data_IF_262432881635
#
_entry.id   IF_262432881635
#
_cell.length_a   1.000
_cell.length_b   1.000
_cell.length_c   1.000
_cell.angle_alpha   90.00
_cell.angle_beta   90.00
_cell.angle_gamma   90.00
#
_symmetry.space_group_name_H-M   'P 1'
#
loop_
_entity.id
_entity.type
_entity.pdbx_description
1 polymer ?
#
# COMPACT_ATOMS: atom_id res chain seq x y z
N UNK A 1 -16.87 15.32 -4.25
CA UNK A 1 -16.21 16.23 -4.60
C UNK A 1 -16.71 17.23 -5.15
N UNK A 2 -17.62 17.26 -6.47
CA UNK A 2 -18.20 18.18 -7.14
C UNK A 2 -19.16 19.68 -6.03
N UNK A 3 -19.70 18.90 -5.22
CA UNK A 3 -20.54 19.48 -4.05
C UNK A 3 -19.38 20.67 -3.17
N UNK A 4 -18.21 20.18 -3.24
CA UNK A 4 -17.24 21.32 -2.45
C UNK A 4 -16.55 22.22 -3.27
N UNK A 5 -16.61 21.97 -4.49
CA UNK A 5 -16.15 22.76 -5.58
C UNK A 5 -17.40 23.91 -5.81
N UNK A 6 -18.50 23.08 -5.76
CA UNK A 6 -20.25 24.20 -6.16
C UNK A 6 -20.03 25.45 -4.92
N UNK A 7 -19.28 24.88 -3.89
CA UNK A 7 -19.40 25.90 -2.40
C UNK A 7 -18.27 26.45 -2.29
N UNK A 8 -17.47 26.77 -3.13
CA UNK A 8 -16.47 28.08 -3.26
C UNK A 8 -15.37 27.03 -2.98
N UNK A 9 -14.71 25.85 -3.14
CA UNK A 9 -13.54 25.29 -2.99
C UNK A 9 -12.33 25.55 -3.53
N UNK A 10 -11.36 26.28 -3.24
CA UNK A 10 -10.49 26.57 -4.67
C UNK A 10 -10.02 24.96 -4.92
N UNK A 11 -8.97 24.95 -6.09
CA UNK A 11 -8.86 23.90 -7.28
C UNK A 11 -7.34 23.11 -5.93
N UNK A 12 -6.88 24.30 -5.31
CA UNK A 12 -5.80 23.73 -4.41
C UNK A 12 -5.78 22.94 -3.22
N UNK A 13 -7.32 23.47 -2.64
CA UNK A 13 -8.30 22.56 -1.66
C UNK A 13 -8.58 21.38 -1.97
N UNK A 14 -8.93 20.91 -3.13
CA UNK A 14 -9.68 19.78 -3.65
C UNK A 14 -8.36 18.86 -3.92
N UNK A 15 -6.90 19.11 -4.76
CA UNK A 15 -6.02 18.43 -5.04
C UNK A 15 -4.75 18.52 -3.25
N UNK A 16 -4.91 19.37 -2.58
CA UNK A 16 -4.21 19.02 -0.61
C UNK A 16 -5.26 17.68 -0.14
N UNK A 17 -6.68 17.77 -0.96
CA UNK A 17 -7.48 16.61 0.38
C UNK A 17 -7.40 15.51 -0.62
N UNK A 18 -7.31 15.56 -1.85
CA UNK A 18 -7.09 14.36 -2.58
C UNK A 18 -5.65 13.40 -2.32
N UNK A 19 -4.74 14.27 -2.07
CA UNK A 19 -3.13 13.87 -1.84
C UNK A 19 -3.26 13.35 -0.22
N UNK A 20 -3.96 14.47 0.30
CA UNK A 20 -3.21 13.88 1.98
C UNK A 20 -4.42 12.44 1.86
N UNK A 21 -5.77 11.64 1.26
CA UNK A 21 -6.37 10.67 1.31
C UNK A 21 -5.61 9.42 0.78
N UNK A 22 -4.78 10.49 -0.70
CA UNK A 22 -4.01 9.07 -1.01
C UNK A 22 -2.29 8.92 -0.44
N UNK A 23 -2.23 9.31 0.31
CA UNK A 23 -0.77 10.06 1.27
C UNK A 23 -1.02 8.57 1.80
N UNK A 24 -2.37 8.99 2.98
CA UNK A 24 -2.88 8.18 4.10
C UNK A 24 -2.96 6.72 3.82
N UNK A 25 -3.97 6.48 2.77
CA UNK A 25 -4.00 4.98 2.14
C UNK A 25 -2.91 4.46 1.32
N UNK A 26 -1.73 5.32 1.02
CA UNK A 26 -0.53 4.13 0.30
C UNK A 26 0.09 3.88 1.80
N UNK A 27 0.27 4.80 2.62
CA UNK A 27 1.19 4.91 3.88
C UNK A 27 0.84 3.74 4.74
N UNK A 28 -0.55 3.29 4.60
CA UNK A 28 -1.44 2.28 5.42
C UNK A 28 -0.41 1.20 4.84
N UNK A 29 -1.44 1.10 3.58
CA UNK A 29 -1.08 0.01 2.90
C UNK A 29 0.91 -0.70 3.04
N UNK A 30 1.35 0.34 2.70
CA UNK A 30 2.69 0.39 3.09
C UNK A 30 3.42 -0.31 4.03
N UNK A 31 3.01 0.07 5.25
CA UNK A 31 2.98 -0.05 6.82
C UNK A 31 2.62 -1.62 6.89
N UNK A 32 0.91 -1.72 6.15
CA UNK A 32 0.80 -3.21 5.96
C UNK A 32 1.44 -4.23 5.59
N UNK A 33 2.26 -4.07 4.35
CA UNK A 33 3.13 -4.67 3.49
C UNK A 33 4.45 -5.00 4.34
N UNK A 34 4.75 -3.75 4.69
CA UNK A 34 5.92 -4.30 5.87
C UNK A 34 5.77 -5.46 6.46
N UNK A 35 4.74 -5.22 7.76
CA UNK A 35 4.36 -6.33 8.79
C UNK A 35 3.83 -7.41 8.26
N UNK A 36 3.50 -7.53 7.07
CA UNK A 36 3.30 -8.76 6.31
C UNK A 36 4.15 -9.83 5.88
N UNK A 37 5.37 -8.94 5.24
CA UNK A 37 6.89 -9.17 4.81
C UNK A 37 7.58 -9.88 5.83
N UNK A 38 7.26 -8.87 7.11
CA UNK A 38 8.50 -9.56 8.55
C UNK A 38 7.71 -10.68 9.32
N UNK A 39 6.40 -10.87 8.82
CA UNK A 39 5.58 -12.10 9.26
C UNK A 39 5.74 -13.58 8.22
N UNK A 40 6.68 -13.73 7.45
CA UNK A 40 6.94 -14.31 6.58
C UNK A 40 7.86 -15.50 7.36
N UNK A 41 8.87 -15.36 7.77
CA UNK A 41 10.02 -15.66 8.46
C UNK A 41 9.17 -16.20 9.63
N UNK A 42 8.75 -15.79 10.44
CA UNK A 42 8.08 -16.73 12.32
C UNK A 42 7.01 -17.40 11.21
N UNK A 43 6.02 -17.02 10.74
CA UNK A 43 5.30 -18.39 9.96
C UNK A 43 5.69 -19.47 9.26
N UNK A 44 6.85 -18.92 8.75
CA UNK A 44 7.37 -20.38 7.90
C UNK A 44 8.07 -21.22 9.49
N UNK A 45 8.93 -20.42 9.88
CA UNK A 45 9.11 -21.19 10.97
C UNK A 45 8.41 -21.88 12.28
N UNK A 46 7.22 -21.13 12.18
CA UNK A 46 5.98 -21.78 12.63
C UNK A 46 5.28 -23.16 12.19
N UNK A 47 4.97 -22.84 10.71
CA UNK A 47 4.65 -24.07 10.13
C UNK A 47 5.90 -25.42 9.59
N UNK A 48 7.06 -24.88 10.06
CA UNK A 48 8.23 -26.05 9.66
C UNK A 48 7.83 -27.17 10.88
N UNK A 49 7.74 -26.56 12.33
CA UNK A 49 7.26 -26.91 13.57
C UNK A 49 6.16 -27.93 13.66
N UNK A 50 5.33 -27.18 13.17
CA UNK A 50 3.87 -27.74 13.42
C UNK A 50 4.12 -29.16 12.29
N UNK A 51 4.43 -29.40 11.19
CA UNK A 51 5.29 -29.91 10.42
C UNK A 51 5.79 -31.25 11.17
N UNK A 52 7.08 -30.44 11.15
CA UNK A 52 8.10 -31.50 11.92
C UNK A 52 7.40 -32.79 13.38
N UNK A 53 6.20 -32.13 14.05
CA UNK A 53 5.24 -32.84 15.04
C UNK A 53 4.60 -34.20 14.80
N UNK A 54 4.10 -33.52 13.31
CA UNK A 54 2.93 -34.45 13.08
C UNK A 54 3.47 -35.61 11.97
N UNK A 55 4.97 -35.55 11.00
CA UNK A 55 5.09 -36.14 9.96
C UNK A 55 6.71 -35.83 9.88
N UNK A 56 7.43 -36.58 10.65
CA UNK A 56 9.09 -36.42 10.74
C UNK A 56 9.73 -36.74 9.92
N UNK A 57 9.16 -37.79 8.52
CA UNK A 57 9.94 -38.19 7.35
C UNK A 57 9.51 -37.61 5.88
N UNK A 58 8.13 -36.27 6.18
CA UNK A 58 7.81 -35.83 4.82
C UNK A 58 8.16 -34.35 4.21
N UNK A 59 9.37 -33.91 5.19
CA UNK A 59 10.20 -32.28 5.11
C UNK A 59 11.73 -32.81 4.45
N UNK A 60 11.43 -32.80 3.76
CA UNK A 60 13.25 -33.04 2.40
C UNK A 60 14.04 -31.84 3.40
N UNK A 61 15.37 -32.39 3.42
CA UNK A 61 16.68 -31.78 3.84
C UNK A 61 16.96 -30.48 3.41
N UNK A 62 16.30 -29.80 1.91
CA UNK A 62 16.52 -28.85 1.30
C UNK A 62 15.66 -27.70 2.35
N UNK A 63 14.38 -27.72 2.78
CA UNK A 63 13.46 -27.32 3.36
C UNK A 63 14.10 -27.02 4.55
N UNK A 64 15.11 -27.93 5.55
CA UNK A 64 15.10 -27.74 6.82
C UNK A 64 16.37 -26.23 6.72
N UNK A 65 17.10 -26.46 5.42
CA UNK A 65 18.40 -25.17 5.46
C UNK A 65 18.05 -23.83 4.80
N UNK A 66 16.71 -24.00 4.69
CA UNK A 66 15.87 -22.48 4.07
C UNK A 66 15.63 -21.73 4.94
N UNK A 67 16.89 -20.74 5.37
CA UNK A 67 16.55 -19.44 6.13
C UNK A 67 15.75 -18.75 5.21
N UNK A 68 15.12 -17.89 5.66
CA UNK A 68 14.07 -16.77 4.96
C UNK A 68 15.25 -15.63 5.30
N UNK A 69 15.65 -15.08 4.76
CA UNK A 69 16.65 -13.72 4.74
C UNK A 69 16.06 -12.38 4.22
N UNK A 70 15.49 -11.41 4.96
CA UNK A 70 15.13 -10.67 4.75
C UNK A 70 16.10 -9.36 4.76
N UNK A 71 16.70 -8.64 3.73
CA UNK A 71 17.71 -7.59 4.00
C UNK A 71 17.05 -6.34 4.09
N UNK A 72 17.48 -5.82 4.74
CA UNK A 72 16.79 -4.44 5.03
C UNK A 72 16.77 -3.34 4.36
N UNK A 73 17.57 -3.88 3.17
CA UNK A 73 17.47 -2.38 2.21
C UNK A 73 15.62 -3.05 1.44
N UNK A 74 15.83 -4.15 1.26
CA UNK A 74 14.74 -4.06 0.38
C UNK A 74 13.19 -3.56 0.77
N UNK A 75 13.38 -3.47 2.28
CA UNK A 75 11.98 -2.96 3.04
C UNK A 75 12.37 -1.29 2.67
N UNK A 76 13.64 -0.92 2.87
CA UNK A 76 13.33 0.73 2.31
C UNK A 76 13.15 0.89 0.94
N UNK A 77 13.50 0.24 0.09
CA UNK A 77 13.12 0.33 -0.95
C UNK A 77 11.74 0.00 -1.31
N UNK A 78 11.12 -1.29 -0.85
CA UNK A 78 9.80 -1.26 -1.26
C UNK A 78 8.92 -0.34 -0.42
N UNK A 79 8.92 0.72 0.66
CA UNK A 79 8.19 1.85 1.08
C UNK A 79 8.23 2.50 0.24
N UNK A 80 10.11 2.77 0.10
CA UNK A 80 10.30 3.89 -0.88
C UNK A 80 9.29 3.82 -2.59
N UNK A 81 9.12 3.12 -3.04
CA UNK A 81 8.76 2.54 -4.63
C UNK A 81 7.04 2.34 -4.12
N UNK A 82 6.70 2.18 -3.26
CA UNK A 82 4.93 2.43 -2.09
C UNK A 82 4.88 3.76 -2.26
N UNK A 83 5.48 4.04 -1.73
CA UNK A 83 4.98 5.72 -1.84
C UNK A 83 5.55 6.39 -3.12
N UNK A 84 6.26 6.17 -3.57
CA UNK A 84 6.49 6.83 -5.21
C UNK A 84 4.94 7.00 -5.87
N UNK A 85 4.82 5.57 -6.27
CA UNK A 85 3.78 5.09 -7.09
C UNK A 85 2.59 5.74 -6.53
N UNK A 86 2.72 5.72 -4.80
CA UNK A 86 1.14 6.33 -4.34
C UNK A 86 1.01 7.71 -4.01
N UNK A 87 2.41 8.59 -4.54
CA UNK A 87 1.99 10.18 -4.60
C UNK A 87 1.88 10.06 -6.49
N UNK A 88 2.85 9.36 -6.94
CA UNK A 88 2.20 9.48 -8.85
C UNK A 88 0.73 9.52 -8.96
N UNK A 89 0.77 8.31 -8.70
CA UNK A 89 -1.21 8.14 -8.80
C UNK A 89 -1.96 8.86 -7.88
N UNK A 90 -2.05 9.18 -7.18
CA UNK A 90 -2.66 10.16 -6.47
C UNK A 90 -2.41 11.79 -7.10
N UNK A 91 -1.45 12.65 -7.35
CA UNK A 91 -1.17 13.82 -7.95
C UNK A 91 -2.11 13.89 -9.63
N UNK A 92 -2.16 13.30 -10.17
CA UNK A 92 -2.36 13.01 -11.55
C UNK A 92 -4.18 12.63 -11.52
N UNK A 93 -5.24 12.36 -10.80
CA UNK A 93 -6.09 12.22 -10.86
C UNK A 93 -6.59 13.50 -9.81
N UNK A 94 -5.72 13.96 -8.84
CA UNK A 94 -5.92 15.44 -8.21
C UNK A 94 -6.26 16.14 -8.68
N UNK A 95 -5.20 16.57 -9.62
CA UNK A 95 -5.30 17.07 -11.04
C UNK A 95 -6.54 17.07 -11.46
N UNK A 96 -6.55 16.33 -12.43
CA UNK A 96 -7.92 16.29 -12.78
C UNK A 96 -9.07 16.83 -12.60
N UNK A 97 -9.14 15.63 -11.41
CA UNK A 97 -10.47 16.37 -10.20
C UNK A 97 -10.55 17.47 -10.36
N UNK A 98 -9.59 18.68 -9.91
CA UNK A 98 -9.17 19.97 -9.65
C UNK A 98 -9.47 21.11 -11.09
N UNK A 99 -9.48 20.84 -12.13
CA UNK A 99 -10.11 20.72 -13.35
C UNK A 99 -11.20 21.05 -13.99
N UNK A 100 -11.78 19.83 -13.56
CA UNK A 100 -13.66 19.65 -14.14
C UNK A 100 -13.95 20.90 -14.02
N UNK A 101 -15.12 21.37 -14.62
CA UNK A 101 -16.03 22.74 -14.62
C UNK A 101 -17.05 21.90 -13.73
N UNK A 102 -17.27 23.22 -12.31
CA UNK A 102 -18.08 23.08 -11.38
C UNK A 102 -19.91 22.84 -11.68
N UNK A 103 -20.22 23.59 -12.92
CA UNK A 103 -21.44 23.27 -13.81
C UNK A 103 -21.64 21.78 -14.43
N UNK A 104 -20.37 21.51 -14.88
CA UNK A 104 -20.79 20.32 -15.65
C UNK A 104 -20.64 18.78 -14.56
N UNK A 105 -20.16 19.23 -13.27
CA UNK A 105 -20.38 18.32 -12.64
C UNK A 105 -21.92 17.88 -11.39
N UNK A 106 -22.34 18.97 -11.75
CA UNK A 106 -24.18 19.23 -11.14
C UNK A 106 -25.10 19.16 -12.04
N UNK A 107 -24.07 19.19 -13.24
CA UNK A 107 -25.22 18.78 -14.61
C UNK A 107 -25.57 17.18 -14.50
N UNK A 108 -24.73 16.35 -13.88
CA UNK A 108 -24.34 15.27 -14.18
C UNK A 108 -24.66 14.34 -12.84
N UNK A 109 -25.66 14.80 -11.74
CA UNK A 109 -26.16 14.14 -10.66
C UNK A 109 -27.56 14.67 -11.01
#
# INVERSE_FOLDING_TARGET
MGVRRALGATRSDIIGQFLIETVVLTASVGIAGVLFGLSVGPVFRLVKRVISTISPESLPPIVNSLEPRIAMWSVVLSLGISLGVGVLFGVYPARKAAYLDPIEALRHE
#
